data_IF_848183064404
#
_entry.id   IF_848183064404
#
_cell.length_a   1.000
_cell.length_b   1.000
_cell.length_c   1.000
_cell.angle_alpha   90.00
_cell.angle_beta   90.00
_cell.angle_gamma   90.00
#
_symmetry.space_group_name_H-M   'P 1'
#
loop_
_entity.id
_entity.type
_entity.pdbx_description
1 polymer ?
#
# COMPACT_ATOMS: atom_id res chain seq x y z
N UNK A 1 -22.34 11.82 3.90
CA UNK A 1 -21.09 11.22 3.15
C UNK A 1 -21.45 11.65 2.11
N UNK A 2 -20.13 12.71 1.66
CA UNK A 2 -20.50 13.17 0.52
C UNK A 2 -19.14 13.56 -0.86
N UNK A 3 -18.92 12.68 -1.53
CA UNK A 3 -17.48 12.59 -2.44
C UNK A 3 -16.54 12.11 -1.94
N UNK A 4 -16.18 10.88 -1.70
CA UNK A 4 -15.22 10.17 -1.51
C UNK A 4 -15.01 10.09 -3.02
N UNK A 5 -14.02 9.31 -3.27
CA UNK A 5 -13.12 8.81 -4.48
C UNK A 5 -12.16 7.67 -4.05
N UNK A 6 -11.44 6.74 -5.09
CA UNK A 6 -10.79 5.85 -4.77
C UNK A 6 -9.66 5.86 -6.24
N UNK A 7 -8.68 5.15 -5.50
CA UNK A 7 -7.25 5.03 -6.47
C UNK A 7 -7.10 4.03 -6.05
N UNK A 8 -6.39 3.13 -7.09
CA UNK A 8 -6.67 1.49 -7.11
C UNK A 8 -4.55 1.23 -7.54
N UNK A 9 -3.82 0.84 -6.92
CA UNK A 9 -2.63 0.55 -7.05
C UNK A 9 -2.06 -1.07 -6.95
N UNK A 10 -1.56 -1.36 -7.72
CA UNK A 10 -1.16 -3.15 -7.64
C UNK A 10 0.28 -2.65 -7.87
N UNK A 11 0.88 -3.48 -6.42
CA UNK A 11 1.91 -3.50 -6.19
C UNK A 11 2.44 -4.65 -4.94
N UNK A 12 3.52 -4.61 -4.07
CA UNK A 12 3.82 -5.23 -3.30
C UNK A 12 3.76 -4.93 -1.76
N UNK A 13 3.65 -5.69 -0.58
CA UNK A 13 3.93 -5.51 0.78
C UNK A 13 5.00 -6.47 0.94
N UNK A 14 6.27 -5.81 1.78
CA UNK A 14 7.35 -6.40 1.65
C UNK A 14 7.52 -6.66 3.16
N UNK A 15 8.57 -7.35 3.61
CA UNK A 15 8.89 -7.86 5.10
C UNK A 15 7.72 -8.78 5.66
N UNK A 16 7.18 -9.68 4.76
CA UNK A 16 6.00 -10.70 5.39
C UNK A 16 7.32 -11.80 6.09
N UNK A 17 8.31 -11.84 5.23
CA UNK A 17 9.34 -13.09 5.88
C UNK A 17 10.02 -12.76 7.29
N UNK A 18 9.45 -12.23 7.74
CA UNK A 18 9.83 -11.46 9.33
C UNK A 18 8.27 -11.78 9.75
N UNK A 19 7.37 -12.27 9.46
CA UNK A 19 5.91 -12.18 10.72
C UNK A 19 5.05 -13.25 9.74
N UNK A 20 5.02 -13.74 8.48
CA UNK A 20 4.71 -15.28 8.00
C UNK A 20 4.92 -16.38 9.25
N UNK A 21 5.26 -16.29 10.54
CA UNK A 21 5.14 -17.30 11.20
C UNK A 21 4.04 -16.96 12.13
N UNK A 22 3.66 -16.26 12.70
CA UNK A 22 2.69 -15.51 13.24
C UNK A 22 1.48 -15.31 12.72
N UNK A 23 1.42 -14.87 11.33
CA UNK A 23 0.59 -13.84 10.77
C UNK A 23 0.59 -14.73 9.23
N UNK A 24 -0.73 -15.58 9.24
CA UNK A 24 -1.08 -15.80 7.36
C UNK A 24 -2.17 -15.04 6.93
N UNK A 25 -2.13 -14.73 5.56
CA UNK A 25 -2.55 -14.04 4.78
C UNK A 25 -3.45 -15.05 3.33
N UNK A 26 -4.66 -14.70 3.52
CA UNK A 26 -5.13 -15.06 2.20
C UNK A 26 -5.75 -14.18 1.06
N UNK A 27 -5.45 -15.45 -0.19
CA UNK A 27 -6.03 -14.18 -1.68
C UNK A 27 -7.38 -13.79 -1.50
N UNK A 28 -7.83 -12.70 -1.09
CA UNK A 28 -8.72 -12.00 -0.75
C UNK A 28 -9.17 -11.11 0.46
N UNK A 29 -7.74 -11.37 0.83
CA UNK A 29 -8.22 -10.71 2.29
C UNK A 29 -7.66 -9.25 2.12
N UNK A 30 -8.42 -8.18 3.34
CA UNK A 30 -8.31 -6.76 3.26
C UNK A 30 -7.19 -6.71 4.57
N UNK A 31 -6.20 -5.82 4.40
CA UNK A 31 -5.22 -5.62 5.22
C UNK A 31 -5.55 -3.69 5.31
N UNK A 32 -4.66 -3.19 6.34
CA UNK A 32 -4.98 -1.58 6.77
C UNK A 32 -3.79 -1.39 6.71
N UNK A 33 -3.67 -0.26 6.28
CA UNK A 33 -2.29 0.41 6.46
C UNK A 33 -2.18 1.88 7.29
N UNK A 34 -1.17 1.69 7.83
CA UNK A 34 -1.27 2.74 9.20
C UNK A 34 0.33 3.23 9.40
N UNK A 35 0.26 4.70 9.90
CA UNK A 35 1.76 5.06 10.50
C UNK A 35 2.40 4.44 11.33
N UNK A 36 3.64 4.12 11.08
CA UNK A 36 4.17 3.77 12.07
C UNK A 36 5.41 4.65 12.75
N UNK A 37 5.30 6.16 13.06
CA UNK A 37 5.83 7.48 13.09
C UNK A 37 7.83 6.63 14.21
N UNK A 38 7.07 5.26 15.08
CA UNK A 38 8.18 5.32 16.02
C UNK A 38 9.22 4.09 15.63
N UNK A 39 8.94 3.48 14.04
CA UNK A 39 9.76 2.73 13.33
C UNK A 39 11.10 3.37 13.70
N UNK A 40 12.02 2.09 14.28
CA UNK A 40 13.62 2.51 14.09
C UNK A 40 14.28 2.63 13.13
N UNK A 41 14.01 2.23 12.10
CA UNK A 41 14.73 2.09 10.29
C UNK A 41 14.39 3.53 9.67
N UNK A 42 12.96 4.09 9.87
CA UNK A 42 12.25 5.11 8.52
C UNK A 42 11.45 5.75 9.42
N UNK A 43 11.44 7.18 9.68
CA UNK A 43 9.81 7.61 9.91
C UNK A 43 8.94 8.20 9.04
N UNK A 44 8.75 7.60 7.63
CA UNK A 44 7.99 7.68 6.60
C UNK A 44 7.54 5.73 6.65
N UNK A 45 7.72 5.10 7.90
CA UNK A 45 7.30 3.61 7.65
C UNK A 45 5.89 3.86 7.89
N UNK A 46 5.15 3.09 6.85
CA UNK A 46 3.63 2.42 6.58
C UNK A 46 3.46 0.81 6.95
N UNK A 47 2.78 0.46 8.02
CA UNK A 47 2.88 -0.74 8.26
C UNK A 47 1.46 -1.32 7.87
N UNK A 48 1.47 -2.58 7.49
CA UNK A 48 0.85 -3.37 6.92
C UNK A 48 0.07 -4.73 7.77
N UNK A 49 -1.21 -4.39 8.28
CA UNK A 49 -1.54 -5.46 9.28
C UNK A 49 -3.32 -6.17 9.05
N UNK A 50 -3.02 -7.05 9.47
CA UNK A 50 -4.72 -7.52 9.33
C UNK A 50 -5.64 -7.07 10.32
N UNK A 51 -6.83 -7.66 9.92
CA UNK A 51 -8.08 -7.27 10.62
C UNK A 51 -7.73 -7.78 12.29
N UNK A 52 -6.70 -8.51 13.18
CA UNK A 52 -6.37 -9.07 14.19
C UNK A 52 -5.27 -8.27 14.84
N UNK A 53 -4.70 -6.99 14.15
CA UNK A 53 -3.77 -5.68 14.10
C UNK A 53 -2.48 -6.83 14.46
N UNK A 54 -2.25 -8.01 13.68
CA UNK A 54 -1.14 -7.78 13.54
C UNK A 54 -0.25 -8.02 12.55
N UNK A 55 0.87 -7.41 12.44
CA UNK A 55 1.77 -6.76 11.60
C UNK A 55 1.95 -8.22 10.58
N UNK A 56 1.41 -7.76 9.14
CA UNK A 56 1.85 -8.85 8.09
C UNK A 56 3.18 -8.21 7.16
N UNK A 57 3.82 -7.14 7.57
CA UNK A 57 4.49 -6.48 6.21
C UNK A 57 4.76 -4.81 6.63
N UNK A 58 5.35 -3.98 5.93
CA UNK A 58 5.14 -2.79 5.38
C UNK A 58 5.21 -2.23 3.69
N UNK A 59 4.61 -1.36 3.64
CA UNK A 59 4.53 -0.45 2.57
C UNK A 59 5.71 -0.33 1.87
N UNK A 60 6.72 -0.78 0.28
CA UNK A 60 7.49 -0.71 -0.08
C UNK A 60 8.33 0.75 0.68
N UNK A 61 9.44 1.31 0.47
CA UNK A 61 10.33 2.21 0.47
C UNK A 61 10.24 3.17 -0.52
N UNK A 62 9.65 2.99 -1.66
CA UNK A 62 9.44 3.59 -2.76
C UNK A 62 8.08 4.05 -2.68
N UNK A 63 7.42 3.56 -1.69
CA UNK A 63 6.27 4.25 -1.83
C UNK A 63 5.42 4.64 -0.56
N UNK A 64 6.45 4.41 0.62
CA UNK A 64 6.17 4.46 2.19
C UNK A 64 6.15 6.54 2.45
N UNK A 65 6.71 6.83 1.76
CA UNK A 65 6.63 8.32 2.00
C UNK A 65 5.23 8.96 1.17
N UNK A 66 5.08 8.48 -0.03
CA UNK A 66 3.73 8.95 -0.49
C UNK A 66 3.02 8.44 0.30
N UNK A 67 2.63 7.09 0.57
CA UNK A 67 1.92 6.61 1.27
C UNK A 67 0.89 7.19 2.71
N UNK A 68 2.59 6.93 3.75
CA UNK A 68 2.43 8.38 5.13
C UNK A 68 1.99 9.56 4.86
N UNK A 69 2.27 10.11 3.73
CA UNK A 69 2.15 12.15 3.57
C UNK A 69 -0.06 11.56 3.32
N UNK A 70 -0.25 10.52 2.11
CA UNK A 70 -1.51 10.59 2.06
C UNK A 70 -2.24 9.72 3.47
N UNK A 71 -1.97 9.22 4.65
CA UNK A 71 -2.23 8.85 5.75
C UNK A 71 -2.72 9.43 6.82
N UNK A 72 -1.31 10.79 6.77
CA UNK A 72 -1.62 11.81 7.62
C UNK A 72 -2.37 13.04 7.76
N UNK A 73 -2.72 13.58 6.62
CA UNK A 73 -3.38 14.36 5.27
C UNK A 73 -4.69 14.41 5.63
N UNK A 74 -5.26 12.76 4.95
CA UNK A 74 -6.35 12.60 4.21
C UNK A 74 -7.01 11.74 4.16
N UNK A 75 -6.39 10.18 4.76
CA UNK A 75 -6.71 9.17 3.88
C UNK A 75 -6.83 8.09 4.46
N UNK A 76 -7.51 6.92 3.99
CA UNK A 76 -7.56 5.32 4.26
C UNK A 76 -6.87 4.67 3.11
N UNK A 77 -5.83 3.75 3.76
CA UNK A 77 -5.50 2.74 2.65
C UNK A 77 -5.48 1.47 3.14
N UNK A 78 -6.53 0.56 2.46
CA UNK A 78 -6.34 -0.88 1.84
C UNK A 78 -5.68 -1.49 1.19
N UNK A 79 -5.22 -2.59 1.35
CA UNK A 79 -4.23 -3.64 0.56
C UNK A 79 -4.94 -4.65 0.45
N UNK A 80 -5.91 -5.12 -0.88
CA UNK A 80 -6.16 -6.71 -0.78
C UNK A 80 -5.17 -7.12 -1.63
N UNK A 81 -5.03 -8.36 -0.20
CA UNK A 81 -3.86 -9.83 -1.11
C UNK A 81 -4.38 -10.04 -2.32
N UNK A 82 -3.98 -9.87 -3.63
CA UNK A 82 -4.30 -10.43 -4.69
C UNK A 82 -3.59 -12.00 -5.01
N UNK A 83 -2.94 -12.51 -4.49
CA UNK A 83 -2.15 -13.54 -5.35
C UNK A 83 -1.37 -13.92 -4.27
N UNK A 84 -0.79 -15.53 -4.42
CA UNK A 84 0.06 -15.64 -3.29
C UNK A 84 1.73 -14.89 -3.52
N UNK A 85 2.20 -14.90 -1.90
CA UNK A 85 3.79 -14.55 -1.51
C UNK A 85 4.30 -15.07 -2.76
N UNK A 86 5.80 -14.19 -3.46
CA UNK A 86 6.54 -14.52 -3.90
C UNK A 86 7.87 -13.67 -3.78
N UNK A 87 8.91 -14.34 -4.45
CA UNK A 87 10.77 -13.53 -4.20
C UNK A 87 11.21 -13.62 -5.64
N UNK A 88 11.36 -12.27 -6.30
CA UNK A 88 11.83 -11.70 -7.59
C UNK A 88 13.15 -12.16 -7.30
N UNK A 89 13.90 -12.92 -6.35
CA UNK A 89 15.51 -12.58 -6.71
C UNK A 89 16.05 -11.56 -6.36
N UNK A 90 15.66 -9.85 -6.12
CA UNK A 90 16.36 -9.05 -6.44
C UNK A 90 16.67 -8.72 -4.45
N UNK A 91 16.50 -9.45 -3.38
CA UNK A 91 17.75 -9.23 -2.22
C UNK A 91 16.06 -8.37 -1.55
N UNK A 92 15.13 -8.44 -1.87
CA UNK A 92 13.67 -7.59 -1.41
C UNK A 92 13.39 -8.77 -0.66
N UNK A 93 13.95 -9.99 -0.67
CA UNK A 93 12.89 -11.02 0.49
C UNK A 93 11.96 -11.54 0.12
N UNK A 94 10.86 -12.01 0.97
CA UNK A 94 9.03 -12.25 0.43
C UNK A 94 8.38 -11.22 0.59
N UNK A 95 7.52 -11.22 -0.77
CA UNK A 95 7.22 -10.62 -1.09
C UNK A 95 5.53 -10.73 -1.14
N UNK A 96 4.31 -9.82 -1.18
CA UNK A 96 3.08 -10.47 -1.15
C UNK A 96 2.36 -9.48 -2.34
N UNK A 97 1.95 -9.95 -3.18
CA UNK A 97 1.39 -8.88 -4.36
C UNK A 97 -0.77 -8.80 -3.17
N UNK A 98 -0.31 -7.12 -4.01
CA UNK A 98 -1.50 -6.67 -3.04
C UNK A 98 -2.01 -5.62 -4.71
N UNK A 99 -3.32 -5.37 -3.91
CA UNK A 99 -4.25 -4.07 -4.45
C UNK A 99 -4.03 -2.79 -3.76
N UNK A 100 -3.34 -2.03 -3.82
CA UNK A 100 -3.77 -0.86 -2.60
C UNK A 100 -4.78 0.28 -2.87
N UNK A 101 -5.90 0.33 -2.39
CA UNK A 101 -6.99 1.30 -2.31
C UNK A 101 -6.61 2.11 -1.81
N UNK A 102 -6.40 3.99 -2.03
CA UNK A 102 -6.41 4.65 -1.66
C UNK A 102 -7.77 5.38 -1.62
N UNK A 103 -8.39 5.91 -0.30
CA UNK A 103 -9.84 6.66 -0.11
C UNK A 103 -9.50 8.04 0.20
N UNK A 104 -9.70 9.30 -0.32
CA UNK A 104 -10.10 10.05 -0.26
C UNK A 104 -10.68 11.15 -1.49
N UNK A 105 -10.41 12.31 -1.20
CA UNK A 105 -10.97 13.63 -2.10
C UNK A 105 -10.18 13.86 -3.47
N UNK A 106 -10.70 14.49 -4.71
CA UNK A 106 -10.81 13.68 -5.97
C UNK A 106 -9.79 14.69 -6.45
N UNK A 107 -9.59 15.74 -5.31
CA UNK A 107 -8.15 16.63 -5.82
C UNK A 107 -7.15 16.28 -5.39
N UNK A 108 -6.84 16.00 -4.39
CA UNK A 108 -5.61 15.16 -3.58
C UNK A 108 -5.41 13.98 -4.73
N UNK A 109 -6.42 12.96 -5.06
CA UNK A 109 -5.72 11.59 -6.10
C UNK A 109 -5.50 11.53 -6.90
N UNK A 110 -6.05 13.15 -7.70
CA UNK A 110 -5.70 13.49 -9.28
C UNK A 110 -4.43 13.63 -8.85
N UNK A 111 -3.68 14.62 -7.84
CA UNK A 111 -2.41 15.11 -7.85
C UNK A 111 -1.40 13.68 -7.50
N UNK A 112 -2.03 12.95 -6.80
CA UNK A 112 -1.32 11.75 -6.06
C UNK A 112 -1.16 10.66 -7.65
N UNK A 113 -2.20 10.25 -7.93
CA UNK A 113 -2.05 9.73 -9.06
C UNK A 113 -1.06 9.91 -10.89
N UNK A 114 -0.73 11.45 -10.53
CA UNK A 114 0.06 11.89 -11.26
C UNK A 114 1.32 11.83 -10.62
N UNK A 115 2.25 11.98 -9.56
CA UNK A 115 3.20 11.80 -9.21
C UNK A 115 3.61 10.37 -8.96
N UNK A 116 2.58 9.28 -8.71
CA UNK A 116 2.61 8.01 -8.71
C UNK A 116 3.14 7.44 -10.26
N UNK A 117 2.38 7.85 -11.48
CA UNK A 117 2.79 8.01 -12.91
C UNK A 117 4.39 8.14 -13.39
N UNK A 118 4.62 9.36 -12.66
CA UNK A 118 6.32 10.17 -12.88
C UNK A 118 7.15 8.94 -12.15
N UNK A 119 7.03 9.05 -11.07
CA UNK A 119 7.12 7.50 -10.26
C UNK A 119 7.99 6.63 -10.93
N UNK A 120 6.81 5.91 -11.17
CA UNK A 120 6.56 4.75 -12.41
C UNK A 120 7.45 4.52 -13.32
N UNK A 121 7.63 5.70 -13.91
CA UNK A 121 8.38 5.84 -15.46
C UNK A 121 9.44 6.29 -14.75
N UNK A 122 9.72 6.76 -14.39
CA UNK A 122 11.35 7.47 -13.80
C UNK A 122 12.08 5.76 -13.49
N UNK A 123 11.78 5.27 -12.85
CA UNK A 123 12.30 3.94 -11.73
C UNK A 123 11.96 2.42 -12.47
N UNK A 124 11.08 2.18 -13.32
CA UNK A 124 10.61 1.30 -14.00
C UNK A 124 9.93 0.15 -13.01
N UNK A 125 9.23 0.76 -11.84
CA UNK A 125 8.40 -0.16 -10.63
C UNK A 125 7.60 -1.01 -11.48
N UNK A 126 6.71 -1.10 -12.27
CA UNK A 126 5.88 -1.50 -13.51
C UNK A 126 5.14 -1.97 -12.72
N UNK A 127 4.44 -0.61 -11.97
CA UNK A 127 3.13 -0.41 -10.83
C UNK A 127 2.15 -0.46 -12.19
N UNK A 128 0.90 -1.14 -11.51
CA UNK A 128 -0.53 -0.72 -12.32
C UNK A 128 -1.56 -0.02 -11.82
N UNK A 129 -1.43 0.91 -12.09
CA UNK A 129 -2.73 2.25 -11.48
C UNK A 129 -3.98 2.39 -12.48
N UNK A 130 -4.69 2.53 -11.53
CA UNK A 130 -6.39 2.95 -11.59
C UNK A 130 -6.38 4.53 -12.38
N UNK A 131 -7.60 4.84 -12.76
CA UNK A 131 -8.16 6.21 -12.83
C UNK A 131 -8.60 6.39 -11.41
N UNK A 132 -8.65 7.50 -11.01
CA UNK A 132 -9.41 8.11 -9.84
C UNK A 132 -11.03 8.21 -9.70
N UNK A 133 -11.30 7.12 -9.26
CA UNK A 133 -13.05 6.99 -9.70
C UNK A 133 -13.75 7.76 -8.01
N UNK A 134 -15.12 7.46 -8.55
CA UNK A 134 -15.92 7.95 -7.13
C UNK A 134 -16.07 6.53 -6.74
N UNK A 135 -16.33 6.57 -5.14
CA UNK A 135 -16.60 5.65 -4.18
C UNK A 135 -18.10 4.73 -4.60
N UNK A 136 -18.11 3.68 -5.09
CA UNK A 136 -19.37 2.74 -5.04
C UNK A 136 -20.26 2.72 -3.75
N UNK A 137 -21.33 3.49 -3.61
CA UNK A 137 -22.08 3.10 -2.60
C UNK A 137 -22.81 1.93 -2.51
#
# INVERSE_FOLDING_TARGET
>A
MANEYELYLEASTRGYHAYFKDTTVYIGEILFCELEPDNQHSTYAVVVKNEDDSIVGHVPTELSKIFNKFLSEYGKIEAECIGNRFNKGRGNGLELPVDYRLVGNARYLKKLLKELQEKNTESNYNWKLSTVQKCRV
#
